data_IF_313236373969
#
_entry.id   IF_313236373969
#
_cell.length_a   1.000
_cell.length_b   1.000
_cell.length_c   1.000
_cell.angle_alpha   90.00
_cell.angle_beta   90.00
_cell.angle_gamma   90.00
#
_symmetry.space_group_name_H-M   'P 1'
#
loop_
_entity.id
_entity.type
_entity.pdbx_description
1 polymer ?
#
# COMPACT_ATOMS: atom_id res chain seq x y z
N UNK A 1 -6.82 57.79 -21.78
CA UNK A 1 -7.29 56.32 -21.74
C UNK A 1 -8.11 55.74 -20.34
N UNK A 2 -9.61 55.75 -20.73
CA UNK A 2 -9.56 54.84 -19.55
C UNK A 2 -9.19 53.60 -19.30
N UNK A 3 -8.98 52.90 -17.91
CA UNK A 3 -8.05 51.76 -17.79
C UNK A 3 -9.36 50.47 -17.53
N UNK A 4 -9.52 50.18 -18.49
CA UNK A 4 -10.47 49.43 -18.96
C UNK A 4 -10.10 47.80 -18.15
N UNK A 5 -10.87 47.51 -17.00
CA UNK A 5 -10.83 46.02 -16.46
C UNK A 5 -10.55 45.05 -17.13
N UNK A 6 -8.98 44.24 -17.18
CA UNK A 6 -9.38 43.18 -18.29
C UNK A 6 -9.60 42.10 -17.19
N UNK A 7 -10.65 40.86 -18.02
CA UNK A 7 -10.47 39.72 -17.77
C UNK A 7 -9.30 38.72 -16.90
N UNK A 8 -9.85 38.34 -15.58
CA UNK A 8 -8.78 37.22 -14.88
C UNK A 8 -8.30 36.28 -15.49
N UNK A 9 -9.43 35.61 -16.88
CA UNK A 9 -9.84 34.33 -17.02
C UNK A 9 -8.89 34.38 -18.76
N UNK A 10 -9.69 35.04 -19.41
CA UNK A 10 -9.49 35.25 -21.09
C UNK A 10 -8.35 36.71 -20.80
N UNK A 11 -8.20 37.52 -20.11
CA UNK A 11 -7.67 39.02 -20.98
C UNK A 11 -8.64 39.88 -21.72
N UNK A 12 -9.08 39.45 -21.78
CA UNK A 12 -10.37 40.68 -22.68
C UNK A 12 -11.07 41.15 -21.98
N UNK A 13 -11.12 42.90 -22.36
CA UNK A 13 -11.84 44.13 -21.70
C UNK A 13 -13.20 43.45 -20.98
N UNK A 14 -13.78 43.79 -19.59
CA UNK A 14 -14.97 43.71 -19.11
C UNK A 14 -15.77 44.86 -19.74
N UNK A 15 -16.95 44.47 -20.07
CA UNK A 15 -17.73 45.42 -20.07
C UNK A 15 -18.36 46.10 -18.70
N UNK A 16 -19.25 47.82 -19.35
CA UNK A 16 -19.72 48.39 -17.67
C UNK A 16 -20.35 47.71 -17.45
N UNK A 17 -21.32 46.43 -17.71
CA UNK A 17 -21.93 45.59 -17.12
C UNK A 17 -21.33 45.02 -16.02
N UNK A 18 -19.81 44.85 -15.97
CA UNK A 18 -19.20 43.60 -14.77
C UNK A 18 -19.27 42.51 -15.55
N UNK A 19 -19.28 42.14 -17.05
CA UNK A 19 -19.32 40.89 -17.59
C UNK A 19 -17.98 41.30 -18.64
N UNK A 20 -17.45 39.93 -18.70
CA UNK A 20 -16.17 39.77 -19.58
C UNK A 20 -17.12 39.61 -21.12
N UNK A 21 -16.25 40.83 -21.92
CA UNK A 21 -16.64 40.75 -23.54
C UNK A 21 -16.80 39.43 -24.51
N UNK A 22 -15.72 39.06 -23.90
CA UNK A 22 -15.35 37.49 -24.96
C UNK A 22 -15.97 36.24 -24.32
N UNK A 23 -15.51 35.60 -22.86
CA UNK A 23 -16.10 34.62 -22.24
C UNK A 23 -17.16 34.94 -21.48
N UNK A 24 -18.14 35.94 -21.40
CA UNK A 24 -19.30 36.55 -21.00
C UNK A 24 -19.58 36.06 -19.60
N UNK A 25 -18.62 35.75 -18.55
CA UNK A 25 -18.59 35.41 -16.88
C UNK A 25 -18.20 36.81 -16.18
N UNK A 26 -19.00 36.71 -15.37
CA UNK A 26 -19.50 38.26 -14.63
C UNK A 26 -18.13 37.92 -13.71
N UNK A 27 -17.48 39.35 -13.60
CA UNK A 27 -15.60 39.82 -13.91
C UNK A 27 -15.86 39.90 -11.98
N UNK A 28 -17.01 39.83 -11.24
CA UNK A 28 -16.66 39.57 -9.81
C UNK A 28 -16.53 38.01 -9.08
N UNK A 29 -17.41 37.44 -9.81
CA UNK A 29 -16.90 36.05 -9.40
C UNK A 29 -15.79 35.43 -9.66
N UNK A 30 -15.25 35.58 -10.60
CA UNK A 30 -13.83 35.29 -11.02
C UNK A 30 -13.08 36.04 -10.04
N UNK A 31 -12.59 36.93 -10.15
CA UNK A 31 -12.05 37.96 -8.87
C UNK A 31 -12.46 37.21 -7.43
N UNK A 32 -13.64 36.74 -6.74
CA UNK A 32 -14.03 35.93 -5.58
C UNK A 32 -13.03 34.97 -5.74
N UNK A 33 -13.47 34.05 -6.86
CA UNK A 33 -12.57 32.59 -7.22
C UNK A 33 -11.20 32.98 -7.05
N UNK A 34 -10.37 33.93 -7.22
CA UNK A 34 -9.23 34.49 -7.70
C UNK A 34 -8.79 34.61 -5.95
N UNK A 35 -8.92 35.22 -5.38
CA UNK A 35 -9.47 35.64 -3.81
C UNK A 35 -9.22 34.36 -2.83
N UNK A 36 -10.46 33.89 -3.21
CA UNK A 36 -10.33 32.42 -2.70
C UNK A 36 -9.29 31.17 -2.30
N UNK A 37 -8.70 31.78 -3.87
CA UNK A 37 -7.83 30.59 -3.76
C UNK A 37 -6.61 31.19 -3.37
N UNK A 38 -5.85 32.50 -3.36
CA UNK A 38 -5.11 33.27 -2.29
C UNK A 38 -5.02 33.22 -0.88
N UNK A 39 -6.59 32.82 -0.76
CA UNK A 39 -6.34 32.89 0.80
C UNK A 39 -6.60 31.60 0.86
N UNK A 40 -6.89 30.13 0.75
CA UNK A 40 -6.30 29.45 0.94
C UNK A 40 -5.12 28.78 1.00
N UNK A 41 -4.23 28.83 -0.43
CA UNK A 41 -2.92 28.95 -0.28
C UNK A 41 -1.98 29.54 0.97
N UNK A 42 -2.45 30.97 1.26
CA UNK A 42 -2.27 31.13 2.58
C UNK A 42 -2.17 31.04 3.99
N UNK A 43 -3.26 30.11 4.00
CA UNK A 43 -3.32 28.90 5.13
C UNK A 43 -2.68 27.99 5.22
N UNK A 44 -2.54 27.24 3.51
CA UNK A 44 -1.66 26.24 3.28
C UNK A 44 -0.27 26.42 4.21
N UNK A 45 0.37 27.98 3.38
CA UNK A 45 1.94 28.03 3.52
C UNK A 45 2.08 28.47 5.29
N UNK A 46 0.87 28.70 6.21
CA UNK A 46 1.00 28.73 7.75
C UNK A 46 0.99 27.32 8.01
N UNK A 47 0.23 26.60 7.77
CA UNK A 47 0.49 25.24 8.11
C UNK A 47 1.41 24.41 7.78
N UNK A 48 1.91 24.66 6.11
CA UNK A 48 3.67 24.00 5.76
C UNK A 48 4.76 24.44 6.91
N UNK A 49 4.58 25.78 7.18
CA UNK A 49 5.48 26.20 8.41
C UNK A 49 5.19 25.49 9.74
N UNK A 50 4.01 25.54 10.16
CA UNK A 50 3.84 24.51 11.27
C UNK A 50 4.35 23.06 11.22
N UNK A 51 4.40 22.97 9.85
CA UNK A 51 4.80 21.19 9.79
C UNK A 51 3.71 20.30 10.02
N UNK A 52 2.40 21.35 9.79
CA UNK A 52 1.16 20.33 9.40
C UNK A 52 1.14 20.29 7.80
N UNK A 53 1.73 19.17 7.23
CA UNK A 53 1.60 18.66 5.71
C UNK A 53 0.90 18.38 5.17
N UNK A 54 -0.31 17.61 5.39
CA UNK A 54 -1.41 16.80 5.53
C UNK A 54 -2.27 17.81 5.28
N UNK A 55 -2.51 18.81 6.35
CA UNK A 55 -3.31 20.09 6.45
C UNK A 55 -3.69 20.90 5.34
N UNK A 56 -1.79 21.64 4.95
CA UNK A 56 -1.62 21.87 4.07
C UNK A 56 -1.88 21.63 2.61
N UNK A 57 -1.51 20.30 2.34
CA UNK A 57 -2.06 19.47 0.97
C UNK A 57 -3.68 19.85 1.03
N UNK A 58 -4.48 19.92 1.78
CA UNK A 58 -5.73 19.81 1.48
C UNK A 58 -6.33 21.38 1.43
N UNK A 59 -5.39 21.93 1.98
CA UNK A 59 -5.80 23.50 2.16
C UNK A 59 -5.49 23.75 0.28
N UNK A 60 -4.59 23.51 -0.07
CA UNK A 60 -3.87 23.86 -1.33
C UNK A 60 -4.49 22.92 -2.97
N UNK A 61 -5.11 21.64 -2.38
CA UNK A 61 -5.96 21.12 -3.41
C UNK A 61 -7.05 21.91 -2.94
N UNK A 62 -7.94 23.31 -2.07
CA UNK A 62 -8.85 23.74 -2.39
C UNK A 62 -8.50 24.88 -2.83
N UNK A 63 -7.53 25.34 -2.81
CA UNK A 63 -7.03 26.18 -3.73
C UNK A 63 -6.78 26.23 -4.74
N UNK A 64 -6.44 24.97 -5.64
CA UNK A 64 -6.39 24.89 -7.03
C UNK A 64 -7.60 24.62 -7.51
N UNK A 65 -9.05 24.31 -6.63
CA UNK A 65 -10.28 23.50 -7.13
C UNK A 65 -10.58 25.36 -7.63
N UNK A 66 -10.27 26.23 -6.91
CA UNK A 66 -10.87 27.10 -6.62
C UNK A 66 -9.89 27.99 -8.52
N UNK A 67 -9.10 27.89 -8.70
CA UNK A 67 -8.06 28.36 -9.38
C UNK A 67 -7.03 27.74 -9.84
N UNK A 68 -7.28 26.57 -11.02
CA UNK A 68 -6.59 25.76 -11.73
C UNK A 68 -4.91 26.30 -12.50
N UNK A 69 -4.67 27.60 -11.96
CA UNK A 69 -3.47 28.14 -13.02
C UNK A 69 -2.74 28.91 -11.44
N UNK A 70 -3.37 28.86 -10.53
CA UNK A 70 -2.32 29.38 -9.60
C UNK A 70 -0.86 28.46 -9.32
N UNK A 71 -0.11 28.67 -9.96
CA UNK A 71 1.53 28.59 -9.62
C UNK A 71 2.00 28.15 -8.84
N UNK A 72 1.60 29.47 -7.86
CA UNK A 72 2.92 29.09 -6.23
C UNK A 72 2.16 27.67 -5.32
N UNK A 73 0.54 27.59 -5.85
CA UNK A 73 0.04 27.18 -4.96
C UNK A 73 0.52 25.72 -5.36
N UNK A 74 0.70 25.36 -6.78
CA UNK A 74 1.09 23.94 -7.36
C UNK A 74 2.46 23.70 -6.87
N UNK A 75 3.66 24.67 -6.96
CA UNK A 75 4.99 24.45 -6.77
C UNK A 75 4.68 24.08 -5.13
N UNK A 76 4.45 24.64 -3.95
CA UNK A 76 4.48 24.43 -3.16
C UNK A 76 3.49 23.16 -3.00
N UNK A 77 2.55 22.84 -3.38
CA UNK A 77 2.17 21.43 -3.64
C UNK A 77 3.39 20.05 -3.48
N UNK A 78 3.74 20.28 -4.38
CA UNK A 78 4.71 19.58 -5.07
C UNK A 78 5.57 19.64 -4.28
N UNK A 79 6.38 20.69 -3.77
CA UNK A 79 7.27 20.49 -2.02
C UNK A 79 6.53 19.94 -1.17
N UNK A 80 5.56 19.96 -0.94
CA UNK A 80 4.80 19.25 0.54
C UNK A 80 5.03 18.05 -0.18
N UNK A 81 4.51 17.08 -1.40
CA UNK A 81 3.82 16.24 -1.78
C UNK A 81 5.76 15.47 -1.86
N UNK A 82 6.85 16.23 -2.07
CA UNK A 82 8.28 15.67 -1.79
C UNK A 82 8.53 15.32 -0.88
N UNK A 83 8.40 15.80 0.13
CA UNK A 83 8.47 15.91 1.92
C UNK A 83 7.72 15.04 2.12
N UNK A 84 6.54 14.95 1.80
CA UNK A 84 5.97 13.47 2.26
C UNK A 84 6.14 12.06 1.71
N UNK A 85 7.47 12.24 1.00
CA UNK A 85 7.87 11.15 0.37
C UNK A 85 6.79 10.63 -1.12
N UNK A 86 5.95 11.06 -1.67
CA UNK A 86 5.67 11.33 -2.35
C UNK A 86 5.64 11.58 -4.19
N UNK A 87 6.59 11.05 -4.34
CA UNK A 87 8.06 11.80 -5.62
C UNK A 87 7.25 12.09 -6.58
N UNK A 88 6.09 10.60 -7.24
CA UNK A 88 5.27 10.33 -8.25
C UNK A 88 4.60 11.97 -9.04
N UNK A 89 3.93 12.46 -7.34
CA UNK A 89 3.20 13.06 -7.07
C UNK A 89 3.64 14.90 -7.49
N UNK A 90 4.66 14.96 -6.50
CA UNK A 90 5.40 16.29 -6.76
C UNK A 90 5.85 16.54 -8.27
N UNK A 91 6.30 15.16 -9.18
CA UNK A 91 6.41 15.42 -10.63
C UNK A 91 5.44 16.12 -11.34
N UNK A 92 4.16 15.56 -11.12
CA UNK A 92 3.44 15.87 -11.45
C UNK A 92 2.73 17.05 -11.71
N UNK A 93 2.66 18.36 -10.36
CA UNK A 93 2.35 18.98 -10.36
C UNK A 93 3.72 20.33 -10.44
N UNK A 94 4.65 19.76 -10.57
CA UNK A 94 5.83 20.79 -10.76
C UNK A 94 5.28 20.59 -12.72
N UNK A 95 5.50 19.79 -13.39
CA UNK A 95 5.47 19.42 -14.85
C UNK A 95 4.36 20.46 -15.26
N UNK A 96 2.73 20.17 -14.34
CA UNK A 96 1.94 21.11 -14.70
C UNK A 96 2.26 22.42 -14.91
N UNK A 97 2.33 22.66 -13.39
CA UNK A 97 3.22 24.50 -13.02
C UNK A 97 4.03 24.85 -14.11
N UNK A 98 5.05 24.26 -14.74
CA UNK A 98 5.44 24.36 -15.86
C UNK A 98 5.17 24.86 -17.54
N UNK A 99 4.47 24.03 -17.36
CA UNK A 99 3.12 23.78 -18.36
C UNK A 99 2.37 24.93 -18.54
N UNK A 100 1.86 25.63 -17.20
CA UNK A 100 1.01 27.09 -17.31
C UNK A 100 1.98 28.48 -17.20
N UNK A 101 3.15 28.29 -16.66
CA UNK A 101 4.08 28.85 -16.96
C UNK A 101 5.32 28.69 -16.73
N UNK A 102 6.43 28.62 -18.09
CA UNK A 102 7.67 28.12 -18.35
C UNK A 102 8.82 29.65 -18.03
N UNK A 103 8.35 30.50 -18.24
CA UNK A 103 9.36 31.91 -17.54
C UNK A 103 9.12 31.99 -16.41
N UNK A 104 10.29 32.68 -15.49
CA UNK A 104 10.01 32.63 -13.86
C UNK A 104 9.55 31.94 -13.02
N UNK A 105 9.39 30.21 -13.53
CA UNK A 105 9.20 29.42 -12.38
C UNK A 105 9.92 28.40 -11.94
N UNK A 106 9.84 28.52 -10.36
CA UNK A 106 11.18 27.68 -9.32
C UNK A 106 10.60 26.70 -9.66
N UNK A 107 9.73 25.46 -10.22
CA UNK A 107 9.72 24.43 -10.92
C UNK A 107 10.52 23.61 -11.68
N UNK A 108 10.85 24.70 -12.50
CA UNK A 108 12.30 24.47 -13.48
C UNK A 108 13.02 23.73 -13.18
N UNK A 109 13.54 24.37 -11.79
CA UNK A 109 14.58 23.84 -11.13
C UNK A 109 14.83 22.36 -10.16
N UNK A 110 13.63 22.64 -9.52
CA UNK A 110 13.16 21.40 -8.66
C UNK A 110 12.87 19.81 -9.99
N UNK A 111 12.17 20.23 -11.39
CA UNK A 111 12.27 19.18 -12.19
C UNK A 111 13.87 18.68 -12.92
N UNK A 112 15.01 19.81 -12.58
CA UNK A 112 15.89 19.78 -13.05
C UNK A 112 16.58 18.83 -12.65
N UNK A 113 16.78 19.46 -10.79
CA UNK A 113 17.23 18.60 -9.86
C UNK A 113 16.63 17.09 -10.11
N UNK A 114 16.04 16.63 -9.53
CA UNK A 114 14.90 15.05 -9.89
C UNK A 114 14.99 14.79 -11.34
N UNK A 115 15.56 15.19 -12.46
CA UNK A 115 15.72 14.83 -13.72
C UNK A 115 16.95 13.99 -13.56
N UNK A 116 18.38 14.80 -12.77
CA UNK A 116 19.44 14.77 -12.83
C UNK A 116 20.19 13.98 -11.39
N UNK A 117 18.99 12.83 -10.91
CA UNK A 117 18.53 12.25 -10.02
C UNK A 117 17.98 10.57 -11.01
N UNK A 118 18.51 10.13 -11.79
CA UNK A 118 17.79 9.15 -12.19
C UNK A 118 17.88 7.91 -11.17
N UNK A 119 18.65 7.61 -10.41
CA UNK A 119 18.66 7.06 -9.23
C UNK A 119 17.43 7.13 -8.11
N UNK A 120 17.49 8.31 -8.12
CA UNK A 120 15.50 8.80 -7.29
C UNK A 120 14.23 8.56 -7.83
N UNK A 121 14.34 8.94 -9.28
CA UNK A 121 13.70 8.14 -10.20
C UNK A 121 13.58 6.64 -9.99
N UNK A 122 14.39 5.72 -9.79
CA UNK A 122 14.23 4.85 -10.42
C UNK A 122 13.49 3.96 -8.43
N UNK A 123 14.02 4.35 -7.39
CA UNK A 123 13.85 4.60 -5.76
C UNK A 123 12.47 4.66 -6.10
N UNK A 124 11.71 6.20 -6.26
CA UNK A 124 10.35 6.22 -6.01
C UNK A 124 9.29 5.34 -7.18
N UNK A 125 10.18 4.40 -8.38
CA UNK A 125 9.23 3.78 -8.65
C UNK A 125 9.00 2.66 -8.39
N UNK A 126 10.41 2.24 -7.65
CA UNK A 126 10.21 0.69 -6.92
C UNK A 126 9.52 1.29 -6.04
N UNK A 127 9.70 2.08 -5.06
CA UNK A 127 8.90 2.44 -4.05
C UNK A 127 6.84 2.21 -4.54
N UNK A 128 6.90 2.64 -5.24
CA UNK A 128 5.52 2.69 -5.49
C UNK A 128 5.49 1.25 -6.00
N UNK A 129 5.96 0.49 -6.58
CA UNK A 129 5.85 -0.81 -6.94
C UNK A 129 5.39 -1.67 -5.80
N UNK A 130 6.36 -1.78 -4.95
CA UNK A 130 6.48 -2.45 -3.12
C UNK A 130 5.53 -2.00 -2.81
N UNK A 131 4.92 -0.35 -2.92
CA UNK A 131 3.71 -0.26 -1.69
C UNK A 131 2.41 -0.81 -2.08
N UNK A 132 2.46 -0.81 -3.82
CA UNK A 132 0.88 -1.78 -4.53
C UNK A 132 0.84 -3.37 -3.83
N UNK A 133 2.14 -3.39 -4.01
CA UNK A 133 2.57 -5.03 -4.08
C UNK A 133 1.98 -5.49 -1.99
N UNK A 134 2.53 -4.49 -1.18
CA UNK A 134 2.23 -4.67 -0.21
C UNK A 134 0.85 -3.80 0.18
N UNK A 135 -0.29 -3.20 -0.54
CA UNK A 135 -1.82 -3.38 -0.33
C UNK A 135 -2.24 -4.36 -0.58
N UNK A 136 -1.53 -5.17 -1.56
CA UNK A 136 -1.99 -6.36 -2.24
C UNK A 136 -2.09 -7.64 -1.19
N UNK A 137 -1.31 -7.85 -0.87
CA UNK A 137 -0.87 -8.78 0.71
C UNK A 137 -1.80 -8.18 1.88
N UNK A 138 -2.09 -6.86 2.11
CA UNK A 138 -2.58 -6.86 3.42
C UNK A 138 -4.62 -7.06 3.14
N UNK A 139 -4.94 -6.68 2.09
CA UNK A 139 -6.13 -7.17 1.44
C UNK A 139 -6.05 -8.55 1.57
N UNK A 140 -5.46 -9.44 0.84
CA UNK A 140 -5.22 -10.75 1.18
C UNK A 140 -4.81 -11.64 2.65
N UNK A 141 -4.82 -10.32 3.32
CA UNK A 141 -4.43 -10.98 5.33
C UNK A 141 -3.19 -12.04 5.64
N UNK A 142 -2.45 -11.70 4.00
CA UNK A 142 -0.97 -11.69 4.35
C UNK A 142 0.07 -11.49 5.03
N UNK A 143 0.00 -10.72 6.10
CA UNK A 143 0.58 -10.10 7.08
C UNK A 143 2.08 -9.37 6.84
N UNK A 144 2.37 -10.83 6.86
CA UNK A 144 3.71 -11.14 7.17
C UNK A 144 4.92 -10.40 5.86
N UNK A 145 3.80 -11.02 4.83
CA UNK A 145 4.86 -10.58 3.29
C UNK A 145 4.30 -8.89 3.23
N UNK A 146 3.13 -8.11 3.75
CA UNK A 146 2.91 -6.81 3.76
C UNK A 146 3.72 -6.31 4.66
N UNK A 147 4.15 -7.03 5.68
CA UNK A 147 5.58 -6.20 6.75
C UNK A 147 6.80 -5.97 5.81
N UNK A 148 6.93 -7.31 5.28
CA UNK A 148 7.92 -7.33 4.83
C UNK A 148 8.73 -5.79 3.60
N UNK A 149 7.66 -6.16 2.67
CA UNK A 149 6.95 -4.95 1.82
C UNK A 149 7.71 -3.81 1.54
N UNK A 150 6.68 -3.33 3.51
CA UNK A 150 6.52 -1.88 3.75
C UNK A 150 7.87 -1.27 4.34
N UNK A 151 8.26 -2.90 5.23
CA UNK A 151 9.78 -2.54 5.71
C UNK A 151 10.66 -1.54 4.40
N UNK A 152 10.64 -2.60 3.53
CA UNK A 152 11.33 -2.14 2.24
C UNK A 152 11.23 -0.85 1.45
N UNK A 153 9.63 -0.40 1.54
CA UNK A 153 9.70 1.09 1.19
C UNK A 153 10.34 1.93 2.11
N UNK A 154 9.92 1.78 3.33
CA UNK A 154 10.71 2.60 4.34
C UNK A 154 11.73 2.76 4.62
N UNK A 155 12.83 1.88 4.26
CA UNK A 155 14.61 1.83 4.12
C UNK A 155 14.62 3.01 3.12
N UNK A 156 13.68 2.42 1.46
CA UNK A 156 13.78 3.52 0.75
C UNK A 156 13.83 4.60 0.95
N UNK A 157 12.61 5.31 0.63
CA UNK A 157 12.48 6.11 1.37
C UNK A 157 11.84 6.44 3.23
N UNK A 158 12.70 6.61 3.67
CA UNK A 158 12.18 7.35 5.73
C UNK A 158 11.35 8.24 5.68
N UNK A 159 10.82 8.89 4.86
CA UNK A 159 9.54 10.00 4.72
C UNK A 159 8.53 9.36 3.81
N UNK A 160 8.19 8.54 3.94
CA UNK A 160 7.03 7.77 3.19
C UNK A 160 6.28 7.43 4.07
N UNK A 161 5.08 8.70 4.31
CA UNK A 161 4.03 8.64 5.44
C UNK A 161 3.33 7.60 5.38
N UNK A 162 3.02 7.22 4.19
CA UNK A 162 1.76 6.13 3.61
C UNK A 162 2.17 4.75 4.37
N UNK A 163 3.66 4.59 4.07
CA UNK A 163 4.03 3.30 4.45
C UNK A 163 4.06 2.91 6.12
N UNK A 164 4.36 3.89 6.47
CA UNK A 164 4.27 3.83 8.26
C UNK A 164 2.95 3.78 8.70
N UNK A 165 1.67 4.40 7.88
CA UNK A 165 0.28 4.50 8.36
C UNK A 165 -0.09 2.80 8.19
N UNK A 166 0.68 2.25 6.86
CA UNK A 166 -0.46 1.06 6.65
C UNK A 166 0.49 0.11 7.66
N UNK A 167 1.62 -0.05 7.94
CA UNK A 167 2.58 -0.90 8.53
C UNK A 167 2.10 -0.98 10.03
N UNK A 168 1.62 0.24 10.77
CA UNK A 168 1.44 0.39 11.87
C UNK A 168 -0.51 0.13 12.39
N UNK A 169 -0.77 0.12 11.56
CA UNK A 169 -2.33 -0.64 10.98
C UNK A 169 -1.91 -2.11 11.16
N UNK A 170 -1.42 -2.68 10.53
CA UNK A 170 -1.18 -4.14 10.25
C UNK A 170 -0.40 -5.10 11.58
N UNK A 171 0.54 -3.93 11.88
CA UNK A 171 1.00 -4.23 13.53
C UNK A 171 0.01 -4.19 14.39
N UNK A 172 -0.94 -3.74 14.44
CA UNK A 172 -1.96 -3.32 15.27
C UNK A 172 -2.68 -4.74 15.37
N UNK A 173 -3.39 -4.78 14.23
CA UNK A 173 -4.10 -6.55 13.86
C UNK A 173 -3.71 -7.68 14.08
N UNK A 174 -2.19 -7.74 13.87
CA UNK A 174 -1.26 -8.91 14.55
C UNK A 174 -1.07 -8.79 16.35
N UNK A 175 -1.88 -7.83 16.82
CA UNK A 175 -1.66 -7.75 18.17
C UNK A 175 -0.55 -7.12 18.74
N UNK A 176 0.49 -6.58 17.65
CA UNK A 176 1.94 -5.93 18.15
C UNK A 176 1.64 -4.47 18.23
N UNK A 177 0.70 -4.23 19.27
CA UNK A 177 0.45 -2.39 19.55
C UNK A 177 1.21 -1.83 19.97
N UNK A 178 2.67 -2.04 21.13
CA UNK A 178 3.36 -1.44 21.34
C UNK A 178 4.49 -0.98 19.85
N UNK A 179 4.74 -1.50 19.01
CA UNK A 179 5.25 -1.44 18.02
C UNK A 179 4.69 -1.09 17.34
N UNK A 180 3.53 -0.90 16.90
CA UNK A 180 2.58 -0.05 16.16
C UNK A 180 2.47 1.20 16.66
N UNK A 181 2.19 1.81 17.94
CA UNK A 181 2.88 3.45 18.06
C UNK A 181 3.97 3.72 18.13
N UNK A 182 5.15 3.09 17.91
CA UNK A 182 6.20 3.48 17.43
C UNK A 182 6.10 3.88 16.09
N UNK A 183 5.71 2.86 15.36
CA UNK A 183 5.31 3.08 13.73
C UNK A 183 4.83 3.92 13.46
N UNK A 184 3.76 4.34 13.80
CA UNK A 184 3.12 5.99 13.98
C UNK A 184 2.69 7.16 14.12
N UNK A 185 3.88 6.99 15.34
CA UNK A 185 4.55 8.02 15.92
C UNK A 185 5.86 8.67 14.84
N UNK A 186 6.27 8.12 14.20
CA UNK A 186 7.46 8.60 13.15
C UNK A 186 6.37 9.34 12.44
N UNK A 187 5.26 8.85 11.59
CA UNK A 187 4.81 9.94 11.02
C UNK A 187 4.05 11.31 10.97
N UNK A 188 4.07 11.18 12.94
CA UNK A 188 3.66 12.48 13.80
C UNK A 188 5.29 13.64 13.37
N UNK A 189 6.77 12.48 13.53
CA UNK A 189 7.82 13.61 13.55
C UNK A 189 7.82 13.87 11.92
N UNK A 190 7.55 13.30 11.31
CA UNK A 190 7.08 13.91 9.65
C UNK A 190 5.99 15.06 9.33
N UNK A 191 5.63 14.88 9.62
CA UNK A 191 3.65 15.51 9.24
C UNK A 191 3.29 15.65 11.08
N UNK A 192 3.39 16.75 11.51
CA UNK A 192 3.10 16.92 12.96
C UNK A 192 1.40 16.57 13.34
N UNK A 193 0.59 17.03 12.23
CA UNK A 193 -0.37 17.19 12.43
C UNK A 193 -1.89 16.09 11.86
N UNK A 194 -0.73 15.05 11.27
CA UNK A 194 -1.42 14.27 10.33
C UNK A 194 -3.02 13.62 10.98
N UNK A 195 -3.95 13.53 10.89
CA UNK A 195 -5.17 13.60 11.54
C UNK A 195 -5.41 11.77 11.53
N UNK A 196 -4.71 11.41 10.39
CA UNK A 196 -4.56 9.35 10.31
C UNK A 196 -4.00 8.93 11.50
N UNK A 197 -2.80 9.43 11.57
CA UNK A 197 -2.26 9.32 12.50
C UNK A 197 -2.38 9.37 14.27
N UNK A 198 -2.83 10.31 14.41
CA UNK A 198 -3.72 10.75 15.62
C UNK A 198 -4.67 9.86 15.81
N UNK A 199 -5.42 9.52 14.88
CA UNK A 199 -6.73 8.56 15.20
C UNK A 199 -6.13 7.49 15.68
N UNK A 200 -5.55 6.56 14.98
CA UNK A 200 -4.84 5.45 15.34
C UNK A 200 -3.63 5.41 16.43
N UNK A 201 -3.24 6.30 17.09
CA UNK A 201 -2.64 6.81 18.39
C UNK A 201 -3.78 6.39 19.19
N UNK A 202 -4.65 7.64 19.15
CA UNK A 202 -6.05 7.31 20.32
C UNK A 202 -6.72 6.26 20.68
N UNK A 203 -6.60 5.56 19.23
CA UNK A 203 -7.40 3.96 19.69
C UNK A 203 -6.65 3.17 19.98
N UNK A 204 -5.41 3.25 19.81
CA UNK A 204 -4.02 2.54 20.42
C UNK A 204 -4.08 2.56 22.07
N UNK A 205 -5.14 3.97 22.84
CA UNK A 205 -5.03 4.27 23.97
C UNK A 205 -4.16 5.34 24.32
N UNK A 206 -3.47 5.60 23.47
CA UNK A 206 -2.52 6.82 23.65
C UNK A 206 -3.12 8.24 24.19
N UNK A 207 -2.92 8.71 25.07
CA UNK A 207 -3.43 9.83 25.72
C UNK A 207 -2.99 11.01 25.22
N UNK A 208 -3.77 12.71 24.83
CA UNK A 208 -2.87 13.64 23.49
C UNK A 208 -1.78 13.76 24.87
N UNK A 209 -1.54 14.34 26.00
CA UNK A 209 -0.21 13.95 26.21
C UNK A 209 0.87 13.35 25.88
N UNK A 210 0.81 12.03 26.31
CA UNK A 210 2.07 11.22 25.62
C UNK A 210 1.99 11.42 23.97
N UNK A 211 1.28 11.44 23.46
CA UNK A 211 1.82 11.94 21.77
C UNK A 211 2.39 12.97 21.69
N UNK A 212 2.50 13.94 22.35
CA UNK A 212 3.32 15.46 21.97
C UNK A 212 4.63 14.94 22.97
N UNK A 213 4.54 14.38 23.64
CA UNK A 213 6.07 13.79 24.50
C UNK A 213 6.54 12.92 23.05
N UNK A 214 6.33 12.19 22.68
CA UNK A 214 6.90 11.04 22.20
C UNK A 214 6.91 11.58 21.04
N UNK A 215 6.58 12.38 20.61
CA UNK A 215 7.03 13.43 19.21
C UNK A 215 8.19 13.36 18.66
N UNK A 216 8.61 14.19 20.16
CA UNK A 216 10.18 14.45 20.35
C UNK A 216 11.03 13.72 20.17
N UNK A 217 10.83 12.65 21.00
CA UNK A 217 11.71 11.61 20.82
C UNK A 217 11.51 10.46 19.67
N UNK A 218 10.68 10.32 18.82
CA UNK A 218 10.63 9.92 17.66
C UNK A 218 11.48 10.67 16.32
N UNK A 219 11.70 11.81 16.89
CA UNK A 219 12.74 13.03 15.58
C UNK A 219 14.46 12.03 16.50
N UNK A 220 14.65 11.61 17.38
CA UNK A 220 16.24 11.30 17.64
C UNK A 220 15.91 10.14 17.13
N UNK A 221 15.28 9.03 17.15
CA UNK A 221 15.40 7.86 16.96
C UNK A 221 15.85 7.93 15.46
N UNK A 222 16.90 7.33 14.69
CA UNK A 222 17.35 7.53 13.57
C UNK A 222 16.54 6.37 12.85
N UNK A 223 16.12 5.22 13.12
CA UNK A 223 15.82 3.91 12.25
C UNK A 223 14.97 3.57 13.32
N UNK A 224 13.80 2.68 12.88
CA UNK A 224 12.71 1.42 12.91
C UNK A 224 13.83 0.60 13.40
N UNK A 225 14.07 0.28 14.94
CA UNK A 225 15.09 -0.80 15.77
C UNK A 225 14.57 -2.66 14.55
N UNK A 226 15.54 -2.77 14.17
CA UNK A 226 15.32 -4.15 12.95
C UNK A 226 15.81 -5.12 13.73
N UNK A 227 15.03 -5.46 15.25
CA UNK A 227 14.79 -6.22 16.15
C UNK A 227 14.14 -7.95 16.17
N UNK A 228 13.63 -8.12 14.70
CA UNK A 228 12.90 -8.88 15.10
C UNK A 228 13.06 -10.36 13.61
N UNK A 229 14.28 -10.31 13.52
CA UNK A 229 14.21 -11.49 12.79
C UNK A 229 16.19 -11.84 12.58
N UNK A 230 16.79 -11.26 13.39
CA UNK A 230 18.79 -11.86 13.90
C UNK A 230 18.77 -11.48 12.33
N UNK A 231 19.19 -10.66 12.00
CA UNK A 231 20.18 -10.47 10.47
C UNK A 231 20.12 -9.16 11.27
N UNK A 232 21.20 -9.31 12.06
CA UNK A 232 21.92 -8.39 12.22
C UNK A 232 23.13 -8.31 11.09
N UNK A 233 23.55 -6.72 10.83
CA UNK A 233 24.31 -6.56 9.57
C UNK A 233 25.47 -6.54 10.00
N UNK A 234 26.23 -7.51 9.16
CA UNK A 234 27.32 -8.06 9.61
C UNK A 234 28.36 -7.02 9.38
N UNK A 235 29.18 -6.32 10.11
CA UNK A 235 30.15 -5.76 9.66
C UNK A 235 30.99 -6.23 8.94
N UNK A 236 31.71 -5.77 7.70
CA UNK A 236 32.55 -6.36 7.02
C UNK A 236 33.86 -6.40 7.81
N UNK A 237 34.19 -6.89 8.84
CA UNK A 237 35.05 -7.30 9.84
C UNK A 237 34.44 -8.64 10.92
N UNK A 238 32.99 -8.75 10.55
CA UNK A 238 32.74 -10.14 11.53
C UNK A 238 32.34 -10.12 12.93
N UNK A 239 32.63 -8.78 13.57
CA UNK A 239 32.06 -8.74 14.65
C UNK A 239 31.05 -8.13 14.91
N UNK A 240 30.08 -8.94 16.15
CA UNK A 240 29.39 -7.96 16.93
C UNK A 240 29.50 -6.33 17.10
N UNK A 241 28.58 -5.33 16.97
CA UNK A 241 28.66 -4.23 17.39
C UNK A 241 28.24 -4.31 19.29
N UNK A 242 29.29 -3.76 20.02
CA UNK A 242 28.98 -3.80 21.40
C UNK A 242 27.58 -3.26 21.65
N UNK A 243 26.25 -3.64 22.04
CA UNK A 243 25.53 -2.78 22.80
C UNK A 243 25.14 -2.25 23.32
N UNK A 244 25.28 -0.78 23.59
CA UNK A 244 25.34 0.95 24.51
C UNK A 244 23.97 0.24 25.42
N UNK A 245 24.24 -0.67 26.74
CA UNK A 245 23.35 -0.60 27.42
C UNK A 245 23.79 1.10 27.98
N UNK A 246 22.27 1.63 27.59
CA UNK A 246 22.29 2.86 28.25
C UNK A 246 21.55 2.39 29.64
N UNK A 247 21.86 2.64 30.90
CA UNK A 247 21.75 2.74 32.01
C UNK A 247 20.71 4.11 32.01
N UNK A 248 19.61 3.64 32.82
CA UNK A 248 18.99 5.20 32.79
C UNK A 248 19.23 5.59 34.26
N UNK A 249 19.39 7.06 33.73
CA UNK A 249 20.24 7.84 34.64
C UNK A 249 18.93 8.25 36.30
N UNK A 250 19.27 7.58 37.26
CA UNK A 250 18.50 7.16 38.53
C UNK A 250 18.92 8.37 39.11
N UNK A 251 17.81 9.64 38.82
CA UNK A 251 17.81 11.10 39.85
C UNK A 251 17.69 10.57 41.32
N UNK A 252 18.80 10.21 42.33
CA UNK A 252 19.03 9.93 43.19
C UNK A 252 18.21 11.34 44.13
N UNK A 253 17.03 11.57 44.74
CA UNK A 253 16.69 12.26 45.78
C UNK A 253 17.41 11.85 46.71
N UNK A 254 17.84 12.92 47.26
CA UNK A 254 18.83 13.20 48.51
C UNK A 254 17.73 13.32 49.73
N UNK A 255 16.88 12.54 50.08
CA UNK A 255 16.32 12.59 51.39
C UNK A 255 17.33 12.13 52.55
N UNK A 256 17.56 13.00 53.54
CA UNK A 256 18.35 13.43 54.60
C UNK A 256 18.17 12.42 55.47
N UNK A 257 19.23 11.87 56.17
CA UNK A 257 19.79 10.93 57.36
C UNK A 257 18.82 10.94 59.25
N UNK A 258 18.62 9.94 59.58
CA UNK A 258 18.59 9.74 60.90
C UNK A 258 17.56 9.85 61.66
N UNK A 259 16.87 9.50 62.06
CA UNK A 259 16.62 8.86 62.64
C UNK A 259 15.34 7.36 63.08
N UNK A 260 16.24 6.59 63.24
CA UNK A 260 15.84 5.01 63.74
C UNK A 260 15.95 4.33 64.86
N UNK A 261 14.49 4.43 66.29
CA UNK A 261 15.08 4.02 67.00
C UNK A 261 15.07 2.92 67.47
N UNK A 262 15.85 1.39 67.95
CA UNK A 262 16.34 -0.12 68.07
C UNK A 262 14.90 -0.21 68.62
N UNK A 263 13.64 -1.16 68.34
CA UNK A 263 13.40 -2.19 68.56
C UNK A 263 13.97 -3.51 68.92
N UNK A 264 13.92 -3.90 70.01
CA UNK A 264 14.56 -5.27 70.77
C UNK A 264 13.08 -6.02 69.78
N UNK A 265 13.93 -7.15 69.07
CA UNK A 265 13.05 -8.18 68.71
C UNK A 265 12.94 -9.20 68.93
N UNK A 266 11.81 -9.87 69.58
CA UNK A 266 11.37 -11.24 70.13
C UNK A 266 11.83 -12.66 69.20
N UNK A 267 12.51 -12.82 70.00
CA UNK A 267 13.08 -14.37 69.39
C UNK A 267 12.20 -15.41 69.00
N UNK A 268 10.86 -15.13 69.38
CA UNK A 268 9.65 -15.82 69.10
C UNK A 268 9.18 -15.59 67.70
N UNK A 269 8.77 -14.80 67.09
CA UNK A 269 8.91 -13.87 66.06
C UNK A 269 9.89 -14.89 64.76
N UNK A 270 10.53 -14.97 65.15
CA UNK A 270 11.92 -15.32 64.00
C UNK A 270 11.88 -17.10 63.40
N UNK A 271 11.28 -17.85 64.40
CA UNK A 271 10.90 -18.94 64.44
C UNK A 271 9.67 -19.62 63.41
N UNK A 272 8.57 -18.81 63.61
CA UNK A 272 7.38 -18.54 62.51
C UNK A 272 8.04 -18.34 61.56
N UNK A 273 9.14 -17.95 60.88
CA UNK A 273 9.13 -16.86 59.81
C UNK A 273 10.10 -18.19 58.72
N UNK A 274 10.86 -19.15 60.02
CA UNK A 274 11.57 -20.17 59.49
C UNK A 274 10.81 -21.24 59.34
N UNK A 275 9.68 -21.37 59.90
CA UNK A 275 8.80 -22.31 59.31
C UNK A 275 8.23 -21.94 58.00
N UNK A 276 7.44 -20.64 57.59
CA UNK A 276 7.50 -20.30 56.37
C UNK A 276 8.21 -20.30 55.24
N UNK A 277 9.59 -20.32 55.37
CA UNK A 277 10.40 -20.46 54.30
C UNK A 277 10.65 -21.57 54.34
N UNK A 278 10.79 -22.62 54.91
CA UNK A 278 10.92 -24.37 54.48
C UNK A 278 9.58 -24.79 54.35
N UNK A 279 8.17 -24.19 54.47
CA UNK A 279 7.15 -24.35 53.74
C UNK A 279 7.64 -24.08 52.12
N UNK A 280 8.21 -22.82 51.76
CA UNK A 280 8.11 -22.44 50.41
C UNK A 280 9.59 -22.85 49.60
N UNK A 281 10.03 -23.55 50.33
CA UNK A 281 11.31 -24.50 49.74
C UNK A 281 10.66 -25.58 49.62
N UNK A 282 9.61 -26.42 50.21
CA UNK A 282 9.04 -28.07 49.79
C UNK A 282 8.42 -27.50 48.73
N UNK A 283 7.04 -26.91 48.66
CA UNK A 283 6.33 -26.51 47.00
C UNK A 283 7.49 -26.36 46.19
N UNK A 284 8.85 -25.32 46.14
CA UNK A 284 10.01 -25.67 44.91
C UNK A 284 9.66 -27.07 44.73
N UNK A 285 10.70 -27.49 45.56
CA UNK A 285 11.08 -28.84 45.31
C UNK A 285 10.01 -30.05 44.49
N UNK A 286 8.84 -29.71 44.77
CA UNK A 286 7.68 -30.77 44.29
C UNK A 286 7.34 -30.03 43.06
N UNK A 287 7.32 -28.52 42.51
CA UNK A 287 7.03 -28.12 41.62
C UNK A 287 8.59 -28.44 40.49
N UNK A 288 9.67 -28.35 41.26
CA UNK A 288 10.83 -28.68 39.96
C UNK A 288 10.71 -29.81 39.92
N UNK A 289 10.18 -31.40 40.44
CA UNK A 289 9.61 -32.44 39.93
C UNK A 289 8.69 -32.86 39.08
N UNK A 290 7.66 -32.20 39.13
CA UNK A 290 6.81 -31.91 37.84
C UNK A 290 7.08 -31.65 36.90
N UNK A 291 7.80 -30.72 36.54
CA UNK A 291 8.38 -29.61 35.50
C UNK A 291 8.74 -31.38 34.26
N UNK A 292 10.09 -32.17 34.58
CA UNK A 292 10.36 -32.94 34.00
C UNK A 292 9.60 -34.21 33.08
N UNK A 293 8.65 -34.37 33.83
CA UNK A 293 6.93 -35.35 33.49
C UNK A 293 5.79 -34.42 32.80
N UNK A 294 5.51 -33.19 32.67
CA UNK A 294 5.33 -32.59 32.01
C UNK A 294 5.43 -32.12 30.86
N UNK A 295 7.04 -32.31 30.36
CA UNK A 295 7.73 -31.54 29.17
C UNK A 295 7.98 -32.99 28.46
N UNK A 296 8.03 -34.65 28.80
CA UNK A 296 7.75 -35.54 28.49
C UNK A 296 6.43 -35.85 27.41
N UNK A 297 5.51 -35.53 28.17
CA UNK A 297 4.12 -35.55 27.26
C UNK A 297 3.87 -34.52 26.66
N UNK A 298 4.61 -33.14 26.67
CA UNK A 298 4.58 -31.84 25.58
C UNK A 298 5.44 -32.39 24.38
N UNK A 299 6.48 -33.30 24.06
CA UNK A 299 7.52 -33.04 23.62
C UNK A 299 6.52 -34.47 22.43
N UNK A 300 5.88 -35.84 23.24
CA UNK A 300 5.44 -36.52 22.49
C UNK A 300 4.32 -35.89 21.31
N UNK A 301 3.58 -35.34 21.68
CA UNK A 301 2.08 -34.51 21.07
C UNK A 301 2.88 -33.60 19.80
N UNK A 302 4.11 -32.57 20.40
CA UNK A 302 4.58 -31.89 19.36
C UNK A 302 5.67 -32.63 18.29
N UNK A 303 5.92 -34.24 18.52
CA UNK A 303 6.17 -34.61 17.60
C UNK A 303 5.25 -35.27 16.25
N UNK A 304 4.33 -35.95 16.96
CA UNK A 304 2.89 -36.16 16.33
C UNK A 304 2.29 -35.04 15.74
N UNK A 305 2.67 -33.73 15.74
CA UNK A 305 2.06 -32.70 15.35
C UNK A 305 3.47 -32.32 13.78
N UNK A 306 4.43 -32.18 14.36
CA UNK A 306 5.65 -32.15 13.63
C UNK A 306 5.26 -33.31 12.27
N UNK A 307 4.97 -34.63 12.45
CA UNK A 307 4.58 -35.61 12.08
C UNK A 307 3.37 -35.79 11.07
N UNK A 308 2.28 -34.78 11.07
CA UNK A 308 1.03 -34.59 10.89
C UNK A 308 1.49 -33.81 9.80
N UNK A 309 2.42 -32.57 9.92
CA UNK A 309 2.33 -31.70 9.58
C UNK A 309 3.01 -31.22 8.50
N UNK A 310 4.40 -32.61 8.09
CA UNK A 310 5.22 -32.93 7.19
C UNK A 310 4.23 -33.93 5.84
N UNK A 311 3.22 -34.54 6.51
CA UNK A 311 2.72 -35.45 6.05
C UNK A 311 1.76 -34.38 5.20
N UNK A 312 0.96 -33.09 5.63
CA UNK A 312 -0.03 -32.48 4.99
C UNK A 312 0.81 -31.56 3.83
N UNK A 313 2.04 -31.25 3.90
CA UNK A 313 3.17 -30.58 3.50
C UNK A 313 3.44 -31.59 2.29
N UNK A 314 3.59 -32.24 2.24
CA UNK A 314 3.81 -33.68 1.35
C UNK A 314 2.38 -34.01 0.49
N UNK A 315 1.66 -33.70 0.51
CA UNK A 315 0.26 -34.01 -0.02
C UNK A 315 -0.57 -32.31 -0.87
N UNK A 316 0.01 -31.61 0.20
CA UNK A 316 -0.01 -30.32 -0.92
C UNK A 316 0.68 -29.89 -1.73
N UNK A 317 2.13 -30.32 -1.72
CA UNK A 317 3.14 -30.54 -2.64
C UNK A 317 2.71 -31.10 -3.76
N UNK A 318 1.88 -32.50 -3.82
CA UNK A 318 1.87 -33.25 -4.72
C UNK A 318 0.36 -32.74 -5.69
N UNK A 319 -0.44 -32.18 -4.57
CA UNK A 319 -1.29 -31.18 -5.12
C UNK A 319 -1.02 -30.25 -6.09
N UNK A 320 0.08 -29.29 -5.60
CA UNK A 320 0.67 -28.14 -7.01
C UNK A 320 1.27 -28.78 -7.50
N UNK A 321 2.29 -29.77 -7.63
CA UNK A 321 2.66 -30.61 -8.51
C UNK A 321 1.65 -30.99 -9.90
N UNK A 322 0.56 -32.00 -9.29
CA UNK A 322 -0.61 -31.84 -10.55
C UNK A 322 -1.03 -30.67 -11.30
N UNK A 323 -1.18 -29.91 -10.15
CA UNK A 323 -1.94 -28.69 -10.77
C UNK A 323 -0.69 -27.78 -12.12
N UNK A 324 0.38 -27.67 -11.71
CA UNK A 324 1.55 -27.35 -12.89
C UNK A 324 1.58 -27.79 -13.66
N UNK A 325 1.49 -29.74 -13.81
CA UNK A 325 0.97 -30.51 -14.88
C UNK A 325 -0.32 -30.30 -15.37
N UNK A 326 -1.36 -29.96 -14.88
CA UNK A 326 -2.50 -29.42 -15.53
C UNK A 326 -2.39 -28.31 -16.40
N UNK A 327 -1.83 -26.73 -15.41
CA UNK A 327 -1.29 -25.90 -16.08
C UNK A 327 -0.41 -25.75 -17.16
N UNK A 328 0.48 -26.53 -17.40
CA UNK A 328 1.08 -26.97 -18.47
C UNK A 328 0.68 -27.58 -19.72
N UNK A 329 -0.38 -28.98 -19.42
CA UNK A 329 -1.01 -29.98 -20.49
C UNK A 329 -2.40 -28.28 -21.31
N UNK A 330 -2.80 -28.08 -20.41
CA UNK A 330 -3.72 -26.59 -20.95
C UNK A 330 -2.90 -25.96 -22.30
N UNK A 331 -1.98 -25.53 -21.39
CA UNK A 331 -1.30 -24.09 -22.05
C UNK A 331 -0.45 -24.78 -23.69
N UNK A 332 0.10 -26.32 -23.23
CA UNK A 332 0.04 -26.59 -24.90
C UNK A 332 -1.01 -27.06 -25.52
N UNK A 333 -2.20 -27.52 -25.21
CA UNK A 333 -3.68 -27.31 -25.83
C UNK A 333 -4.08 -25.64 -26.44
N UNK A 334 -3.68 -24.35 -25.64
CA UNK A 334 -3.83 -23.38 -26.11
C UNK A 334 -2.83 -22.75 -27.24
N UNK A 335 -1.73 -23.52 -27.34
CA UNK A 335 -0.48 -23.15 -28.24
C UNK A 335 -1.10 -24.23 -29.19
N UNK A 336 -1.15 -25.03 -29.62
CA UNK A 336 -2.18 -25.93 -30.29
C UNK A 336 -3.17 -25.27 -31.27
N UNK A 337 -4.62 -24.73 -30.38
CA UNK A 337 -5.06 -24.25 -30.68
C UNK A 337 -4.96 -23.28 -31.98
N UNK A 338 -3.98 -22.12 -31.60
CA UNK A 338 -3.34 -20.83 -31.99
C UNK A 338 -2.68 -21.15 -33.36
N UNK A 339 -1.58 -22.16 -33.40
CA UNK A 339 -1.78 -22.58 -34.66
C UNK A 339 -2.60 -23.05 -35.84
N UNK A 340 -3.51 -23.59 -34.93
CA UNK A 340 -4.49 -24.29 -35.87
C UNK A 340 -5.34 -22.68 -36.42
N UNK A 341 -5.85 -21.65 -35.26
CA UNK A 341 -6.41 -20.55 -35.88
C UNK A 341 -5.46 -19.70 -37.08
N UNK A 342 -3.95 -20.21 -36.90
CA UNK A 342 -3.07 -19.01 -37.91
C UNK A 342 -3.53 -19.94 -38.90
N UNK A 343 -3.25 -21.40 -39.07
CA UNK A 343 -3.55 -21.78 -40.32
C UNK A 343 -4.88 -21.68 -40.92
N UNK A 344 -5.93 -21.41 -40.22
CA UNK A 344 -7.00 -21.42 -40.86
C UNK A 344 -7.13 -19.96 -41.35
N UNK A 345 -7.03 -18.83 -40.82
CA UNK A 345 -6.36 -17.46 -41.11
C UNK A 345 -5.88 -16.93 -42.61
N UNK A 346 -4.60 -18.11 -42.30
CA UNK A 346 -3.90 -18.44 -43.68
C UNK A 346 -4.82 -18.88 -45.07
N UNK A 347 -5.44 -19.89 -44.61
CA UNK A 347 -6.86 -20.66 -45.49
C UNK A 347 -8.08 -18.99 -45.90
N UNK A 348 -8.16 -18.48 -45.40
CA UNK A 348 -9.13 -17.78 -45.37
C UNK A 348 -8.91 -16.54 -46.60
N UNK A 349 -7.36 -15.63 -46.06
CA UNK A 349 -7.05 -14.96 -46.79
C UNK A 349 -6.31 -15.33 -48.00
N UNK A 350 -6.41 -16.81 -47.93
CA UNK A 350 -5.64 -17.30 -49.22
C UNK A 350 -7.59 -17.79 -49.93
N UNK A 351 -8.46 -17.85 -49.77
CA UNK A 351 -9.77 -17.97 -50.27
C UNK A 351 -10.36 -15.75 -50.66
N UNK A 352 -9.93 -15.22 -49.82
CA UNK A 352 -10.31 -13.98 -50.13
C UNK A 352 -9.82 -13.81 -51.14
N UNK A 353 -8.05 -13.87 -51.32
CA UNK A 353 -7.16 -13.72 -52.52
C UNK A 353 -8.06 -13.98 -54.02
N UNK A 354 -8.09 -15.52 -53.53
CA UNK A 354 -9.08 -16.36 -54.79
C UNK A 354 -10.22 -15.25 -55.02
N UNK A 355 -11.28 -15.07 -54.57
CA UNK A 355 -12.30 -14.32 -54.48
C UNK A 355 -12.65 -13.04 -55.10
N UNK A 356 -11.53 -12.29 -54.90
CA UNK A 356 -11.12 -10.94 -55.39
C UNK A 356 -10.57 -11.12 -56.30
N UNK A 357 -9.82 -11.76 -57.14
CA UNK A 357 -9.35 -12.58 -58.73
C UNK A 357 -10.53 -12.73 -59.62
N UNK A 358 -11.21 -13.75 -58.60
CA UNK A 358 -12.65 -13.86 -59.73
C UNK A 358 -13.92 -12.93 -59.84
N UNK A 359 -13.87 -11.98 -58.49
CA UNK A 359 -14.58 -11.00 -58.56
C UNK A 359 -13.73 -9.81 -59.88
N UNK A 360 -12.69 -9.69 -60.09
CA UNK A 360 -11.85 -8.92 -60.95
C UNK A 360 -12.49 -9.65 -62.58
N UNK A 361 -12.02 -11.01 -62.53
CA UNK A 361 -12.67 -11.22 -64.00
C UNK A 361 -14.12 -11.23 -64.41
N UNK A 362 -14.81 -11.10 -63.26
CA UNK A 362 -16.30 -11.21 -63.32
C UNK A 362 -16.78 -9.48 -63.78
N UNK A 363 -16.20 -8.64 -63.34
CA UNK A 363 -15.86 -7.10 -63.42
C UNK A 363 -15.73 -6.76 -65.09
N UNK A 364 -14.41 -7.82 -65.36
CA UNK A 364 -14.05 -7.31 -66.57
C UNK A 364 -14.59 -7.71 -67.66
N UNK A 365 -15.82 -9.17 -67.36
CA UNK A 365 -16.47 -10.01 -68.40
C UNK A 365 -17.60 -9.42 -67.79
N UNK A 366 -18.40 -7.81 -67.45
CA UNK A 366 -19.35 -8.16 -67.43
C UNK A 366 -20.33 -8.52 -67.51
N UNK A 367 -20.71 -10.02 -66.48
CA UNK A 367 -21.49 -10.82 -66.27
C UNK A 367 -21.90 -10.06 -64.91
N UNK A 368 -23.41 -9.66 -65.18
CA UNK A 368 -24.31 -9.53 -63.85
C UNK A 368 -24.41 -10.53 -63.32
N UNK A 369 -24.05 -10.96 -61.90
CA UNK A 369 -24.52 -12.22 -61.09
C UNK A 369 -26.04 -12.24 -61.02
N UNK A 370 -26.69 -13.37 -61.23
CA UNK A 370 -27.98 -13.50 -60.62
C UNK A 370 -27.67 -12.79 -59.16
N UNK A 371 -28.93 -12.40 -58.36
CA UNK A 371 -29.50 -11.85 -57.75
C UNK A 371 -29.91 -13.01 -56.55
N UNK A 372 -29.33 -13.50 -55.66
CA UNK A 372 -29.38 -14.46 -54.66
C UNK A 372 -30.20 -13.76 -53.31
N UNK A 373 -31.27 -13.84 -53.41
CA UNK A 373 -32.51 -13.37 -52.24
C UNK A 373 -31.90 -14.54 -50.93
N UNK A 374 -32.00 -13.37 -50.31
CA UNK A 374 -32.23 -14.17 -48.79
C UNK A 374 -31.89 -15.82 -48.14
N UNK A 375 -31.82 -16.25 -48.15
CA UNK A 375 -31.61 -17.83 -47.04
C UNK A 375 -31.39 -17.53 -45.58
N UNK A 376 -32.20 -17.39 -44.89
CA UNK A 376 -32.28 -17.60 -43.34
C UNK A 376 -31.65 -19.18 -42.98
N UNK A 377 -30.91 -19.32 -41.55
CA UNK A 377 -30.87 -20.87 -41.25
C UNK A 377 -31.80 -21.15 -40.81
N UNK A 378 -31.97 -22.34 -41.29
CA UNK A 378 -32.93 -23.40 -40.77
C UNK A 378 -32.60 -24.85 -41.56
N UNK A 379 -32.74 -26.07 -40.78
CA UNK A 379 -32.54 -27.12 -41.29
C UNK A 379 -31.28 -28.22 -41.47
N UNK A 380 -30.90 -28.29 -40.45
CA UNK A 380 -30.09 -29.56 -40.34
C UNK A 380 -30.09 -29.84 -38.84
N UNK A 381 -30.95 -31.17 -38.32
CA UNK A 381 -31.62 -32.03 -37.22
C UNK A 381 -32.71 -32.63 -37.91
N UNK A 382 -31.53 -34.04 -38.15
CA UNK A 382 -31.99 -35.45 -37.86
C UNK A 382 -31.28 -36.30 -38.84
N UNK A 383 -30.56 -37.25 -38.05
CA UNK A 383 -30.13 -38.36 -38.55
C UNK A 383 -29.27 -39.11 -37.42
N UNK A 384 -29.51 -39.97 -36.42
CA UNK A 384 -28.80 -40.44 -35.71
C UNK A 384 -28.69 -42.02 -36.74
N UNK A 385 -27.94 -42.96 -36.80
CA UNK A 385 -26.99 -43.86 -35.38
C UNK A 385 -26.41 -44.68 -36.10
N UNK A 386 -25.11 -45.06 -35.61
CA UNK A 386 -24.93 -46.59 -35.17
C UNK A 386 -23.18 -46.65 -34.49
N UNK A 387 -23.56 -47.41 -33.31
CA UNK A 387 -21.91 -47.76 -33.19
C UNK A 387 -21.48 -47.70 -32.08
N UNK A 388 -21.32 -48.01 -31.20
CA UNK A 388 -20.59 -47.94 -29.51
C UNK A 388 -18.88 -48.28 -29.72
N UNK A 389 -18.25 -47.68 -29.23
CA UNK A 389 -17.70 -48.22 -27.80
C UNK A 389 -17.20 -47.42 -27.03
N UNK A 390 -17.36 -47.48 -25.46
CA UNK A 390 -16.42 -47.66 -23.96
C UNK A 390 -15.70 -46.26 -24.14
N UNK A 391 -15.62 -45.37 -23.25
CA UNK A 391 -15.25 -45.43 -21.83
C UNK A 391 -15.89 -44.74 -21.17
N UNK A 392 -15.95 -44.38 -19.54
CA UNK A 392 -16.43 -43.72 -18.58
C UNK A 392 -16.12 -42.45 -18.11
N UNK A 393 -17.01 -41.66 -17.09
CA UNK A 393 -16.79 -40.84 -16.45
C UNK A 393 -15.97 -39.21 -16.85
N UNK A 394 -16.99 -38.08 -16.59
CA UNK A 394 -17.25 -37.60 -15.22
C UNK A 394 -18.27 -36.43 -15.76
N UNK A 395 -19.35 -36.79 -14.62
CA UNK A 395 -20.71 -35.50 -15.71
C UNK A 395 -19.59 -33.77 -15.05
N UNK A 396 -19.81 -32.85 -15.71
CA UNK A 396 -19.68 -31.39 -15.88
C UNK A 396 -21.40 -30.98 -15.06
N UNK A 397 -21.41 -30.13 -14.64
CA UNK A 397 -22.40 -29.55 -13.82
C UNK A 397 -23.33 -28.76 -14.83
N UNK A 398 -24.59 -29.03 -15.32
CA UNK A 398 -25.57 -28.52 -16.60
C UNK A 398 -25.54 -26.63 -16.03
N UNK A 399 -25.71 -26.36 -17.44
CA UNK A 399 -26.76 -24.68 -17.50
C UNK A 399 -27.99 -24.36 -16.47
N UNK A 400 -28.33 -25.44 -15.87
CA UNK A 400 -29.78 -25.37 -15.18
C UNK A 400 -29.07 -25.20 -14.03
N UNK A 401 -27.98 -25.69 -13.39
CA UNK A 401 -27.62 -26.07 -12.09
C UNK A 401 -26.77 -24.57 -11.99
N UNK A 402 -26.16 -23.69 -12.16
CA UNK A 402 -25.94 -22.72 -12.52
C UNK A 402 -26.53 -21.24 -12.42
N UNK A 403 -28.28 -21.39 -13.46
CA UNK A 403 -28.92 -20.95 -13.29
C UNK A 403 -29.78 -20.65 -11.51
N UNK A 404 -29.87 -22.04 -11.14
CA UNK A 404 -30.55 -22.06 -10.17
C UNK A 404 -29.32 -21.18 -9.06
N UNK A 405 -28.49 -21.08 -9.01
CA UNK A 405 -27.59 -20.46 -8.02
C UNK A 405 -27.25 -18.82 -8.36
N UNK A 406 -27.93 -18.54 -9.54
CA UNK A 406 -28.10 -16.92 -9.84
C UNK A 406 -29.16 -16.20 -9.27
N UNK A 407 -30.04 -16.73 -9.05
CA UNK A 407 -31.49 -16.30 -8.32
C UNK A 407 -31.75 -16.58 -7.13
N UNK A 408 -30.43 -16.87 -6.46
CA UNK A 408 -30.55 -16.96 -4.76
C UNK A 408 -29.82 -16.56 -4.17
N UNK A 409 -29.29 -14.95 -4.59
CA UNK A 409 -28.83 -14.30 -3.65
C UNK A 409 -29.37 -13.03 -3.86
#
# INVERSE_FOLDING_TARGET
>A
MAIRKRCIYCGAPVSTNGYCTECRLPDKFLRKARNTSGYHYNIALEKAKMRDLYGAIESLKVSLRYNKKNIDARNLLGLIYYEVGEMVKALKHWVMSVNYQAKDNPAVHYLKEVRDDKKALEEANDLARMYNLALGYAADRSFDLAVIQLKKCISLNKHFVKGYLLLGLIENEQGRTGRAKKTIRRVLAIDKNNPRALHFLREMGESEGDIVRDIDAAREEETLEDDYYGMESVTADGKRPARKIEVPDRRVKSDSLLNRKYRTISRARMSNIYVLVGILIGVGVLYLMMIPVRDKKNKTEMAKVEASYSERLASKNSETDNLLNEKEALNKTIEDLKKSEEELNNKINSLEEKNSKLQKVINDNNISSPDLGNATSQDASKKGDNDKKDEKGTNGISDTDINNMIDNE
#
